data_IF_074420551164
#
_entry.id   IF_074420551164
#
_cell.length_a   1.000
_cell.length_b   1.000
_cell.length_c   1.000
_cell.angle_alpha   90.00
_cell.angle_beta   90.00
_cell.angle_gamma   90.00
#
_symmetry.space_group_name_H-M   'P 1'
#
loop_
_entity.id
_entity.type
_entity.pdbx_description
1 polymer ?
#
# COMPACT_ATOMS: atom_id res chain seq x y z
N UNK A 1 71.48 48.77 15.73
CA UNK A 1 69.72 48.22 16.55
C UNK A 1 68.75 48.84 15.50
N UNK A 2 67.80 47.88 14.58
CA UNK A 2 66.90 46.57 14.70
C UNK A 2 65.82 47.41 15.21
N UNK A 3 65.05 46.72 14.16
CA UNK A 3 63.77 45.72 14.69
C UNK A 3 63.57 45.46 13.50
N UNK A 4 63.36 44.36 12.92
CA UNK A 4 62.92 43.67 11.68
C UNK A 4 61.28 43.38 12.11
N UNK A 5 61.10 42.96 10.32
CA UNK A 5 59.44 42.42 10.34
C UNK A 5 59.05 41.35 11.49
N UNK A 6 57.83 40.98 11.59
CA UNK A 6 57.18 39.55 12.08
C UNK A 6 56.16 39.73 10.95
N UNK A 7 56.51 38.53 9.89
CA UNK A 7 55.75 37.75 9.24
C UNK A 7 54.47 36.98 9.83
N UNK A 8 53.36 37.35 9.65
CA UNK A 8 51.71 36.83 9.84
C UNK A 8 52.07 35.41 8.65
N UNK A 9 52.12 34.10 9.49
CA UNK A 9 51.96 32.72 8.31
C UNK A 9 50.38 32.27 8.39
N UNK A 10 50.05 32.51 7.41
CA UNK A 10 48.77 31.68 6.69
C UNK A 10 48.53 30.40 7.20
N UNK A 11 47.50 29.90 7.58
CA UNK A 11 47.06 28.65 8.24
C UNK A 11 46.49 27.72 6.62
N UNK A 12 47.57 27.21 6.11
CA UNK A 12 47.31 26.05 4.84
C UNK A 12 45.75 25.68 4.81
N UNK A 13 45.32 26.25 4.00
CA UNK A 13 44.11 25.60 3.05
C UNK A 13 44.44 24.29 2.36
N UNK A 14 43.14 23.45 2.65
CA UNK A 14 43.49 21.97 2.06
C UNK A 14 42.02 21.03 2.33
N UNK A 15 41.32 21.32 2.90
CA UNK A 15 39.78 20.75 2.77
C UNK A 15 39.39 20.99 1.12
N UNK A 16 38.94 20.14 0.14
CA UNK A 16 38.24 20.90 -0.22
C UNK A 16 36.67 21.71 -0.30
N UNK A 17 36.97 22.17 -1.36
CA UNK A 17 35.13 23.23 -0.66
C UNK A 17 34.06 22.45 -0.94
N UNK A 18 34.27 21.58 -1.75
CA UNK A 18 33.32 20.27 -1.99
C UNK A 18 32.49 19.62 -0.49
N UNK A 19 33.98 19.22 -0.06
CA UNK A 19 33.71 18.34 1.49
C UNK A 19 33.07 19.81 2.46
N UNK A 20 33.37 21.01 2.19
CA UNK A 20 33.36 21.87 3.44
C UNK A 20 31.52 21.97 3.16
N UNK A 21 31.28 22.07 2.04
CA UNK A 21 29.84 22.31 1.30
C UNK A 21 29.29 20.63 1.41
N UNK A 22 29.48 19.87 1.81
CA UNK A 22 28.87 18.75 1.69
C UNK A 22 28.70 18.29 3.63
N UNK A 23 29.29 18.60 3.96
CA UNK A 23 29.45 18.93 6.04
C UNK A 23 28.14 19.63 5.76
N UNK A 24 28.09 21.04 5.48
CA UNK A 24 26.98 21.89 5.47
C UNK A 24 25.82 21.40 5.18
N UNK A 25 25.24 21.27 3.79
CA UNK A 25 24.38 20.32 3.25
C UNK A 25 24.12 19.19 4.59
N UNK A 26 25.35 18.03 5.01
CA UNK A 26 24.87 17.09 6.07
C UNK A 26 24.17 17.91 7.18
N UNK A 27 24.59 18.95 7.51
CA UNK A 27 23.90 19.24 9.14
C UNK A 27 22.37 20.32 8.54
N UNK A 28 22.12 20.56 7.58
CA UNK A 28 20.88 20.77 7.24
C UNK A 28 20.05 20.00 7.01
N UNK A 29 19.88 18.59 6.56
CA UNK A 29 19.12 17.58 6.49
C UNK A 29 18.51 16.99 7.69
N UNK A 30 16.96 16.59 7.43
CA UNK A 30 16.13 16.42 9.18
C UNK A 30 16.70 14.59 9.44
N UNK A 31 17.45 13.52 8.00
CA UNK A 31 17.28 12.52 8.46
C UNK A 31 18.90 12.46 8.02
N UNK A 32 18.92 11.68 8.69
CA UNK A 32 21.03 10.88 8.81
C UNK A 32 20.84 9.43 8.57
N UNK A 33 21.24 9.14 7.57
CA UNK A 33 21.30 7.58 7.12
C UNK A 33 22.17 7.56 6.65
N UNK A 34 23.44 6.39 6.84
CA UNK A 34 24.87 5.97 6.98
C UNK A 34 24.79 5.25 5.37
N UNK A 35 25.78 5.14 4.85
CA UNK A 35 25.82 4.66 3.69
C UNK A 35 26.40 3.30 4.27
N UNK A 36 25.87 2.13 2.68
CA UNK A 36 26.68 0.53 3.01
C UNK A 36 25.89 0.10 4.72
N UNK A 37 25.09 0.50 4.95
CA UNK A 37 24.41 0.25 5.77
C UNK A 37 22.74 -0.69 5.66
N UNK A 38 22.54 -1.51 6.91
CA UNK A 38 20.94 -1.87 7.20
C UNK A 38 20.37 -1.22 8.05
N UNK A 39 18.97 -0.85 7.91
CA UNK A 39 18.49 -0.40 9.14
C UNK A 39 17.30 -1.52 9.22
N UNK A 40 17.05 -2.58 10.40
CA UNK A 40 16.05 -3.34 10.16
C UNK A 40 14.95 -2.61 11.45
N UNK A 41 13.46 -2.77 10.72
CA UNK A 41 12.35 -2.61 11.50
C UNK A 41 11.55 -3.40 11.46
N UNK A 42 10.77 -4.14 12.83
CA UNK A 42 9.74 -4.77 12.85
C UNK A 42 8.69 -4.02 12.09
N UNK A 43 7.99 -4.56 11.15
CA UNK A 43 6.69 -4.03 10.45
C UNK A 43 5.24 -4.72 10.65
N UNK A 44 4.47 -4.41 11.19
CA UNK A 44 3.32 -4.72 11.46
C UNK A 44 2.51 -4.08 10.77
N UNK A 45 0.79 -4.44 10.68
CA UNK A 45 -0.35 -3.72 9.55
C UNK A 45 -1.22 -4.42 10.65
N UNK A 46 -2.29 -3.87 11.29
CA UNK A 46 -3.96 -4.36 11.07
C UNK A 46 -4.95 -3.67 10.73
N UNK A 47 -5.77 -4.35 10.16
CA UNK A 47 -6.70 -3.83 8.93
C UNK A 47 -7.84 -4.68 9.73
N UNK A 48 -8.88 -3.66 10.22
CA UNK A 48 -10.08 -4.41 10.88
C UNK A 48 -11.68 -3.73 10.45
N UNK A 49 -12.35 -4.18 9.93
CA UNK A 49 -13.67 -3.48 8.95
C UNK A 49 -14.47 -4.15 10.02
N UNK A 50 -15.64 -3.39 10.31
CA UNK A 50 -16.93 -3.60 11.19
C UNK A 50 -18.17 -2.94 10.38
N UNK A 51 -19.44 -3.28 10.66
CA UNK A 51 -20.10 -2.34 11.00
C UNK A 51 -20.49 -1.15 12.33
N UNK A 52 -20.72 -0.06 11.94
CA UNK A 52 -20.64 1.20 13.34
C UNK A 52 -21.59 0.72 14.25
N UNK A 53 -22.45 -0.18 14.43
CA UNK A 53 -23.57 -0.92 15.78
C UNK A 53 -22.89 -1.80 16.38
N UNK A 54 -22.05 -2.61 15.49
CA UNK A 54 -21.54 -3.90 15.99
C UNK A 54 -20.12 -3.93 15.74
N UNK A 55 -19.33 -2.86 16.47
CA UNK A 55 -17.63 -2.84 16.46
C UNK A 55 -16.78 -3.79 16.99
N UNK A 56 -17.43 -5.01 18.04
CA UNK A 56 -16.62 -5.72 18.43
C UNK A 56 -16.81 -7.15 17.64
N UNK A 57 -17.39 -6.91 16.32
CA UNK A 57 -17.64 -8.15 15.46
C UNK A 57 -16.79 -8.25 14.38
N UNK A 58 -15.79 -7.04 14.67
CA UNK A 58 -14.90 -6.92 13.53
C UNK A 58 -14.10 -8.24 12.70
N UNK A 59 -13.90 -8.17 11.29
CA UNK A 59 -12.79 -8.88 10.57
C UNK A 59 -11.83 -8.19 10.27
N UNK A 60 -11.10 -8.90 11.05
CA UNK A 60 -9.47 -8.45 11.26
C UNK A 60 -8.43 -9.66 10.52
N UNK A 61 -7.16 -8.56 10.13
CA UNK A 61 -6.63 -8.61 9.00
C UNK A 61 -4.99 -8.22 9.52
N UNK A 62 -4.11 -9.48 9.74
CA UNK A 62 -2.47 -8.16 10.41
C UNK A 62 -1.74 -9.46 9.59
N UNK A 63 -0.73 -8.20 9.38
CA UNK A 63 0.35 -8.62 8.38
C UNK A 63 1.40 -7.97 9.43
N UNK A 64 2.38 -9.62 9.66
CA UNK A 64 3.69 -9.00 10.50
C UNK A 64 4.45 -9.24 9.24
N UNK A 65 6.24 -8.72 9.81
CA UNK A 65 7.68 -9.14 9.39
C UNK A 65 8.66 -8.37 9.70
N UNK A 66 9.41 -8.26 9.21
CA UNK A 66 10.62 -7.72 8.97
C UNK A 66 11.51 -6.85 7.47
N UNK A 67 11.02 -5.45 8.02
CA UNK A 67 11.71 -4.53 7.10
C UNK A 67 13.12 -4.31 7.17
N UNK A 68 13.70 -4.41 5.65
CA UNK A 68 15.08 -4.38 6.08
C UNK A 68 15.45 -2.83 4.97
N UNK A 69 15.96 -2.00 5.13
CA UNK A 69 16.23 -0.66 4.25
C UNK A 69 17.68 -0.21 4.43
N UNK A 70 18.30 -1.04 2.89
CA UNK A 70 19.31 -0.49 2.68
C UNK A 70 19.97 0.95 2.24
N UNK A 71 20.78 1.04 2.87
CA UNK A 71 21.60 2.85 2.07
C UNK A 71 22.40 2.69 0.99
N UNK A 72 22.07 2.72 -0.51
CA UNK A 72 23.26 2.15 -1.47
C UNK A 72 24.24 3.85 -1.69
N UNK A 73 22.77 4.95 -1.64
CA UNK A 73 23.93 6.16 -1.33
C UNK A 73 23.00 7.48 -0.85
N UNK A 74 23.22 8.61 -0.61
CA UNK A 74 22.56 9.03 0.96
C UNK A 74 21.13 9.32 0.36
N UNK A 75 20.71 9.26 -1.31
CA UNK A 75 19.33 8.98 -1.74
C UNK A 75 19.06 8.08 -2.65
N UNK A 76 19.37 6.99 -2.55
CA UNK A 76 19.17 5.74 -3.32
C UNK A 76 19.29 4.57 -2.14
N UNK A 77 17.79 3.84 -1.78
CA UNK A 77 17.66 2.80 -0.70
C UNK A 77 16.45 1.68 -1.61
N UNK A 78 16.96 0.78 -0.69
CA UNK A 78 16.23 -0.57 -0.92
C UNK A 78 15.61 -1.05 -0.07
N UNK A 79 14.32 -1.23 0.21
CA UNK A 79 13.38 -2.03 0.79
C UNK A 79 12.98 -3.38 0.47
N UNK A 80 13.41 -4.20 1.75
CA UNK A 80 13.10 -5.60 0.97
C UNK A 80 12.35 -6.09 2.56
N UNK A 81 11.24 -7.00 2.01
CA UNK A 81 10.74 -7.27 3.77
C UNK A 81 11.02 -8.92 3.80
N UNK A 82 10.93 -9.15 5.06
CA UNK A 82 11.34 -10.66 5.39
C UNK A 82 10.28 -11.43 6.41
N UNK A 83 10.43 -12.84 6.79
CA UNK A 83 9.66 -13.01 7.88
C UNK A 83 7.71 -12.53 7.96
N UNK A 84 7.49 -12.40 6.62
CA UNK A 84 6.08 -12.26 6.41
C UNK A 84 5.28 -13.25 7.00
N UNK A 85 4.45 -12.42 7.95
CA UNK A 85 3.15 -13.56 8.36
C UNK A 85 2.12 -13.00 8.22
N UNK A 86 1.11 -13.62 7.94
CA UNK A 86 -0.99 -12.95 7.92
C UNK A 86 -1.18 -14.07 9.24
N UNK A 87 -1.76 -13.12 9.86
CA UNK A 87 -3.56 -13.29 10.41
C UNK A 87 -4.49 -13.06 10.44
N UNK A 88 -5.84 -13.86 9.97
CA UNK A 88 -7.29 -13.41 10.31
C UNK A 88 -7.90 -13.64 11.27
N UNK A 89 -8.75 -12.95 11.89
CA UNK A 89 -9.57 -13.53 12.67
C UNK A 89 -10.37 -14.74 12.42
N UNK A 90 -10.49 -15.49 13.48
CA UNK A 90 -10.94 -16.85 13.41
C UNK A 90 -13.12 -16.41 13.26
N UNK A 91 -13.54 -17.54 12.23
CA UNK A 91 -15.06 -16.95 12.29
C UNK A 91 -15.85 -17.89 12.96
N UNK A 92 -15.26 -18.46 13.92
CA UNK A 92 -16.35 -19.05 14.83
C UNK A 92 -15.61 -18.43 15.80
N UNK A 93 -14.68 -17.62 16.68
CA UNK A 93 -13.96 -16.89 17.47
C UNK A 93 -13.47 -15.51 17.01
N UNK A 94 -14.39 -14.65 16.72
CA UNK A 94 -13.68 -13.64 16.66
C UNK A 94 -12.57 -12.65 17.82
N UNK A 95 -12.58 -13.12 18.75
CA UNK A 95 -11.25 -12.61 19.69
C UNK A 95 -10.39 -13.65 19.35
N UNK A 96 -10.16 -14.27 18.66
CA UNK A 96 -9.16 -14.88 18.29
C UNK A 96 -8.46 -14.87 17.20
N UNK A 97 -7.19 -14.72 16.89
CA UNK A 97 -6.29 -14.79 15.49
C UNK A 97 -5.47 -15.45 15.67
N UNK A 98 -6.02 -16.32 13.95
CA UNK A 98 -5.44 -17.43 13.10
C UNK A 98 -4.05 -17.15 12.27
N UNK A 99 -3.40 -17.84 11.78
CA UNK A 99 -2.61 -17.86 10.60
C UNK A 99 -3.35 -17.92 9.88
N UNK A 100 -3.70 -17.03 8.70
CA UNK A 100 -4.50 -17.44 7.10
C UNK A 100 -3.75 -18.48 6.79
N UNK A 101 -4.50 -19.25 5.80
CA UNK A 101 -4.16 -20.29 5.18
C UNK A 101 -2.78 -20.09 4.13
N UNK A 102 -3.31 -18.82 3.07
CA UNK A 102 -2.22 -18.58 2.58
C UNK A 102 -1.16 -18.03 2.50
N UNK A 103 -0.95 -17.70 4.40
CA UNK A 103 0.28 -16.81 4.66
C UNK A 103 1.38 -17.29 3.96
N UNK A 104 1.85 -18.44 3.65
CA UNK A 104 2.49 -18.99 3.26
C UNK A 104 2.95 -18.81 1.54
N UNK A 105 2.45 -18.07 0.86
CA UNK A 105 2.26 -18.05 -0.45
C UNK A 105 2.41 -16.60 -1.11
N UNK A 106 1.40 -15.72 0.21
CA UNK A 106 1.27 -14.39 0.61
C UNK A 106 3.02 -13.99 1.04
N UNK A 107 3.61 -14.51 1.78
CA UNK A 107 4.92 -14.10 2.29
C UNK A 107 5.62 -14.50 1.16
N UNK A 108 5.94 -15.40 0.57
CA UNK A 108 6.41 -15.82 -0.49
C UNK A 108 6.73 -14.91 -1.64
N UNK A 109 5.42 -14.49 -2.55
CA UNK A 109 5.34 -13.47 -3.04
C UNK A 109 6.02 -12.00 -2.79
N UNK A 110 6.05 -11.74 -1.75
CA UNK A 110 5.83 -10.52 -1.10
C UNK A 110 7.39 -10.13 -0.63
N UNK A 111 7.99 -11.36 0.03
CA UNK A 111 9.37 -10.75 0.20
C UNK A 111 10.57 -11.41 -1.04
N UNK A 112 10.20 -11.80 -2.01
CA UNK A 112 10.61 -12.46 -3.24
C UNK A 112 11.87 -11.27 -3.73
N UNK A 113 11.21 -10.00 -3.91
CA UNK A 113 11.78 -9.09 -4.80
C UNK A 113 12.05 -7.74 -3.62
N UNK A 114 13.59 -7.43 -3.77
CA UNK A 114 13.97 -5.79 -3.36
C UNK A 114 13.52 -4.78 -4.16
N UNK A 115 12.65 -3.77 -3.26
CA UNK A 115 12.11 -2.45 -4.10
C UNK A 115 13.17 -0.85 -3.88
N UNK A 116 13.64 -1.01 -4.97
CA UNK A 116 14.73 0.65 -4.83
C UNK A 116 13.62 1.41 -5.08
N UNK A 117 14.11 2.51 -3.97
CA UNK A 117 13.19 3.68 -4.02
C UNK A 117 14.33 5.30 -3.49
N UNK A 118 13.76 6.42 -4.37
CA UNK A 118 14.66 7.41 -4.00
C UNK A 118 13.92 7.92 -2.37
N UNK A 119 15.08 9.16 -1.91
CA UNK A 119 14.68 9.04 -0.13
C UNK A 119 15.56 10.29 -0.63
N UNK A 120 15.13 11.37 -0.19
CA UNK A 120 15.14 13.11 -0.05
C UNK A 120 15.00 13.78 1.36
N UNK A 121 15.70 13.54 2.34
CA UNK A 121 15.05 14.43 3.73
C UNK A 121 13.98 14.02 3.95
N UNK A 122 13.01 13.13 3.73
CA UNK A 122 11.71 12.74 4.08
C UNK A 122 11.04 12.34 3.06
N UNK A 123 11.10 12.34 1.67
CA UNK A 123 10.20 12.64 0.78
C UNK A 123 10.67 11.40 -0.34
N UNK A 124 10.15 10.30 -0.69
CA UNK A 124 10.12 9.43 -2.03
C UNK A 124 9.88 10.33 -3.15
N UNK A 125 10.42 10.31 -4.15
CA UNK A 125 10.16 10.87 -5.30
C UNK A 125 9.84 9.86 -6.35
N UNK A 126 10.36 8.71 -6.25
CA UNK A 126 10.65 7.59 -7.75
C UNK A 126 10.72 6.17 -7.03
N UNK A 127 9.79 4.62 -7.23
CA UNK A 127 9.53 4.13 -6.99
C UNK A 127 10.43 3.33 -7.89
N UNK A 128 11.34 2.27 -7.55
CA UNK A 128 11.73 1.20 -9.44
C UNK A 128 11.71 -0.10 -8.58
N UNK A 129 10.87 -0.48 -9.22
CA UNK A 129 10.67 -2.55 -9.16
C UNK A 129 11.40 -2.57 -10.15
N UNK A 130 11.68 -4.17 -9.73
CA UNK A 130 12.52 -5.49 -10.66
C UNK A 130 11.01 -6.05 -11.34
N UNK A 131 11.29 -5.99 -12.86
CA UNK A 131 10.37 -6.67 -13.98
C UNK A 131 9.65 -7.50 -13.54
N UNK A 132 8.68 -7.44 -13.60
CA UNK A 132 7.26 -8.33 -13.35
C UNK A 132 7.17 -8.65 -11.93
N UNK A 133 7.60 -8.08 -10.97
CA UNK A 133 6.71 -7.92 -9.56
C UNK A 133 5.71 -8.22 -10.06
N UNK A 134 4.51 -8.09 -8.70
CA UNK A 134 3.29 -8.26 -8.56
C UNK A 134 2.66 -7.37 -8.37
N UNK A 135 1.80 -6.71 -9.29
CA UNK A 135 1.32 -5.29 -8.49
C UNK A 135 0.51 -5.12 -7.22
N UNK A 136 0.06 -6.19 -6.84
CA UNK A 136 -0.38 -5.70 -5.55
C UNK A 136 0.70 -6.29 -4.46
N UNK A 137 1.85 -7.01 -4.66
CA UNK A 137 3.12 -6.80 -3.79
C UNK A 137 3.98 -5.85 -3.53
N UNK A 138 3.83 -4.98 -4.94
CA UNK A 138 4.35 -4.29 -4.94
C UNK A 138 3.24 -2.77 -3.73
N UNK A 139 1.98 -2.60 -4.10
CA UNK A 139 1.40 -1.54 -3.73
C UNK A 139 1.32 -2.28 -2.18
N UNK A 140 2.06 -3.38 -1.47
CA UNK A 140 1.73 -3.40 -0.26
C UNK A 140 3.45 -2.71 0.38
N UNK A 141 4.43 -2.86 -0.84
CA UNK A 141 5.62 -2.04 -0.13
C UNK A 141 5.81 -0.48 -0.19
N UNK A 142 4.32 -0.31 -1.65
CA UNK A 142 3.73 1.10 -1.64
C UNK A 142 3.50 2.10 -0.04
N UNK A 143 2.66 0.90 0.21
CA UNK A 143 2.18 0.99 1.52
C UNK A 143 2.90 1.48 2.93
N UNK A 144 4.23 0.75 3.02
CA UNK A 144 4.87 0.70 3.90
C UNK A 144 5.72 2.17 3.20
N UNK A 145 6.21 2.00 2.05
CA UNK A 145 7.02 3.53 1.83
C UNK A 145 6.64 4.96 2.13
N UNK A 146 5.05 4.38 2.17
CA UNK A 146 4.32 5.55 2.28
C UNK A 146 3.71 6.57 3.98
N UNK A 147 3.95 5.25 4.57
CA UNK A 147 4.00 5.57 6.36
C UNK A 147 5.77 5.85 6.33
N UNK A 148 6.48 5.55 5.45
CA UNK A 148 8.05 5.43 6.20
C UNK A 148 8.35 7.20 5.25
N UNK A 149 7.67 7.85 4.63
CA UNK A 149 7.69 9.21 3.65
C UNK A 149 7.34 9.89 5.46
N UNK A 150 8.32 11.15 5.27
CA UNK A 150 7.87 12.62 6.00
C UNK A 150 7.94 13.53 5.45
N UNK A 151 6.72 14.13 5.09
CA UNK A 151 6.74 15.63 4.48
C UNK A 151 6.87 16.67 5.66
N UNK A 152 6.88 17.22 6.73
CA UNK A 152 7.19 18.14 7.30
C UNK A 152 8.45 19.25 7.32
N UNK A 153 8.14 20.10 6.88
CA UNK A 153 9.38 21.22 6.74
C UNK A 153 10.02 21.40 8.16
N UNK A 154 9.70 21.30 9.46
CA UNK A 154 10.05 21.10 10.96
C UNK A 154 9.25 20.29 11.95
N UNK A 155 10.19 19.19 12.32
CA UNK A 155 10.26 18.60 13.16
C UNK A 155 9.31 19.01 14.48
N UNK A 156 9.52 20.02 14.81
CA UNK A 156 9.25 20.87 16.10
C UNK A 156 8.13 21.24 15.93
N UNK A 157 7.04 21.23 15.14
CA UNK A 157 5.31 21.46 15.19
C UNK A 157 4.34 20.14 14.47
N UNK A 158 3.70 20.49 15.13
CA UNK A 158 2.38 19.25 14.27
C UNK A 158 1.69 20.12 13.48
N UNK A 159 2.12 19.68 12.06
CA UNK A 159 1.45 20.20 11.07
C UNK A 159 -0.03 19.14 11.02
N UNK A 160 -1.22 20.48 10.49
CA UNK A 160 -2.43 19.50 10.95
C UNK A 160 -3.19 20.14 9.03
N UNK A 161 -2.97 18.77 8.63
CA UNK A 161 -3.72 19.14 6.90
C UNK A 161 -5.56 18.87 7.37
N UNK A 162 -6.33 19.74 7.03
CA UNK A 162 -7.99 19.49 7.22
C UNK A 162 -8.16 19.37 6.02
N UNK A 163 -8.74 18.15 5.60
CA UNK A 163 -9.20 17.90 4.35
C UNK A 163 -10.85 18.98 4.20
N UNK A 164 -11.26 19.34 3.07
CA UNK A 164 -12.27 19.85 3.19
C UNK A 164 -13.86 19.18 3.49
N UNK A 165 -14.63 19.09 4.00
CA UNK A 165 -15.80 18.53 4.31
C UNK A 165 -16.50 18.22 2.78
N UNK A 166 -16.98 17.02 2.67
CA UNK A 166 -17.35 16.56 1.02
C UNK A 166 -18.65 16.45 1.47
N UNK A 167 -20.26 16.73 0.90
CA UNK A 167 -21.12 15.74 0.91
C UNK A 167 -21.07 14.41 0.99
N UNK A 168 -20.20 13.61 0.75
CA UNK A 168 -19.64 12.36 0.42
C UNK A 168 -20.33 11.26 1.41
N UNK A 169 -20.92 10.48 1.18
CA UNK A 169 -20.98 9.32 2.37
C UNK A 169 -19.57 8.98 2.80
N UNK A 170 -18.42 8.87 2.19
CA UNK A 170 -17.10 8.28 2.80
C UNK A 170 -16.63 9.97 3.51
N UNK A 171 -15.79 9.19 5.18
CA UNK A 171 -15.20 10.22 5.64
C UNK A 171 -14.25 9.20 5.61
N UNK A 172 -12.86 9.73 5.25
CA UNK A 172 -11.49 9.29 5.64
C UNK A 172 -10.47 10.16 6.36
N UNK A 173 -10.00 9.72 7.05
CA UNK A 173 -8.75 10.43 8.08
C UNK A 173 -7.83 9.22 8.43
N UNK A 174 -6.52 9.83 7.87
CA UNK A 174 -5.44 9.34 8.22
C UNK A 174 -4.17 10.24 9.27
N UNK A 175 -3.89 9.57 10.23
CA UNK A 175 -2.62 10.56 11.56
C UNK A 175 -1.64 9.74 11.21
N UNK A 176 -0.16 9.98 11.17
CA UNK A 176 0.87 8.84 11.26
C UNK A 176 1.82 10.30 12.15
N UNK A 177 2.58 9.26 13.14
CA UNK A 177 3.33 10.09 13.94
C UNK A 177 4.80 8.87 13.85
N UNK A 178 5.40 9.89 13.98
CA UNK A 178 7.21 9.47 13.52
C UNK A 178 8.00 10.25 14.79
N UNK A 179 8.80 9.29 15.15
CA UNK A 179 9.62 9.87 16.23
C UNK A 179 10.84 9.37 16.02
N UNK A 180 11.85 10.59 15.52
CA UNK A 180 13.45 10.09 15.02
C UNK A 180 14.29 10.12 15.74
N UNK A 181 15.43 9.54 16.12
CA UNK A 181 16.61 9.27 17.56
C UNK A 181 17.38 10.69 17.34
N UNK A 182 18.01 10.95 18.15
CA UNK A 182 18.72 11.93 18.21
C UNK A 182 19.95 12.28 17.25
N UNK A 183 20.31 10.85 16.79
CA UNK A 183 21.20 10.89 15.38
C UNK A 183 20.44 10.89 14.45
N UNK A 184 19.20 11.32 13.82
CA UNK A 184 18.31 11.62 13.22
C UNK A 184 17.78 10.41 12.36
N UNK A 185 17.51 9.36 12.96
CA UNK A 185 16.92 8.02 12.41
C UNK A 185 15.50 8.02 12.54
N UNK A 186 15.03 7.51 11.67
CA UNK A 186 13.47 7.31 12.21
C UNK A 186 13.67 6.02 13.35
N UNK A 187 13.12 6.29 14.25
CA UNK A 187 13.61 5.05 15.42
C UNK A 187 11.62 4.68 15.38
N UNK A 188 10.74 5.18 14.96
CA UNK A 188 9.34 4.39 15.37
C UNK A 188 8.46 5.35 14.10
N UNK A 189 7.34 4.65 13.84
CA UNK A 189 6.57 5.39 12.73
C UNK A 189 5.12 4.38 13.18
N UNK A 190 3.69 5.73 13.38
CA UNK A 190 2.46 4.84 13.92
C UNK A 190 1.99 5.29 12.94
N UNK A 191 1.05 4.73 12.15
CA UNK A 191 0.12 5.43 11.33
C UNK A 191 -1.48 4.73 11.36
N UNK A 192 -2.48 5.52 11.82
CA UNK A 192 -3.94 4.98 12.11
C UNK A 192 -4.49 5.83 11.09
N UNK A 193 -5.38 4.92 10.03
CA UNK A 193 -6.23 5.21 8.71
C UNK A 193 -7.51 4.94 9.24
N UNK A 194 -8.25 5.38 9.20
CA UNK A 194 -9.84 5.21 9.28
C UNK A 194 -10.80 5.95 8.25
N UNK A 195 -11.75 5.25 7.44
CA UNK A 195 -12.69 5.06 6.44
C UNK A 195 -13.41 4.83 6.82
N UNK A 196 -14.78 5.85 6.87
CA UNK A 196 -16.16 5.70 7.38
C UNK A 196 -17.05 5.68 6.24
N UNK A 197 -18.21 4.75 6.06
CA UNK A 197 -18.75 4.80 5.01
C UNK A 197 -20.14 5.16 5.74
N UNK A 198 -21.00 6.01 5.90
CA UNK A 198 -22.70 6.54 5.85
C UNK A 198 -23.37 6.33 5.41
N UNK A 199 -23.82 6.12 4.65
CA UNK A 199 -24.76 5.91 3.23
C UNK A 199 -26.12 6.50 3.90
N UNK A 200 -26.92 6.22 5.49
CA UNK A 200 -27.99 6.71 5.52
C UNK A 200 -27.70 7.53 6.70
N UNK A 201 -28.66 9.02 6.58
CA UNK A 201 -28.73 9.80 7.77
C UNK A 201 -29.02 9.10 8.97
N UNK A 202 -27.97 9.24 10.28
CA UNK A 202 -27.39 8.79 11.46
C UNK A 202 -26.25 8.18 11.81
N UNK A 203 -25.74 8.02 12.82
CA UNK A 203 -24.45 7.65 13.22
C UNK A 203 -23.70 6.15 13.37
N UNK A 204 -24.95 5.34 13.44
CA UNK A 204 -24.90 3.70 13.28
C UNK A 204 -25.04 2.99 12.55
N UNK A 205 -25.26 3.78 11.09
CA UNK A 205 -25.98 2.30 10.05
C UNK A 205 -24.72 3.07 8.84
N UNK A 206 -23.79 2.38 8.90
CA UNK A 206 -22.48 2.41 8.10
C UNK A 206 -21.34 1.10 8.28
N UNK A 207 -20.21 1.53 7.87
CA UNK A 207 -19.38 0.55 8.05
C UNK A 207 -17.82 1.42 8.34
N UNK A 208 -16.80 0.79 9.22
CA UNK A 208 -15.87 1.32 9.12
C UNK A 208 -15.10 0.64 8.81
N UNK A 209 -13.31 1.10 8.55
CA UNK A 209 -12.22 0.28 8.06
C UNK A 209 -11.33 0.96 8.55
N UNK A 210 -10.93 0.35 9.61
CA UNK A 210 -9.86 1.21 10.45
C UNK A 210 -8.24 0.38 9.79
N UNK A 211 -7.68 0.94 9.74
CA UNK A 211 -5.95 0.64 9.63
C UNK A 211 -4.54 1.18 10.15
N UNK A 212 -4.19 0.31 11.02
CA UNK A 212 -3.30 0.62 12.00
C UNK A 212 -1.72 -0.04 11.30
N UNK A 213 -0.73 1.02 11.38
CA UNK A 213 0.65 0.51 10.75
C UNK A 213 1.86 0.94 12.35
N UNK A 214 1.88 -0.15 12.00
CA UNK A 214 3.12 0.48 13.64
C UNK A 214 4.55 -0.40 12.99
N UNK A 215 5.68 0.62 12.76
CA UNK A 215 7.43 0.21 12.13
C UNK A 215 8.28 0.75 13.26
N UNK A 216 8.78 -0.51 13.81
CA UNK A 216 9.93 0.33 15.06
C UNK A 216 11.40 0.18 14.72
N UNK A 217 12.21 0.56 14.81
CA UNK A 217 13.76 0.16 14.55
C UNK A 217 14.05 -1.17 15.44
N UNK A 218 14.95 -1.64 15.09
CA UNK A 218 15.22 -2.77 15.81
C UNK A 218 16.63 -2.69 15.80
N UNK A 219 17.71 -2.61 14.77
CA UNK A 219 18.97 -2.63 14.83
C UNK A 219 19.26 -1.28 13.34
N UNK A 220 20.64 -1.58 13.45
CA UNK A 220 21.56 -1.22 12.16
C UNK A 220 22.69 -1.62 12.13
N UNK A 221 22.95 -2.51 11.01
CA UNK A 221 24.76 -2.89 10.71
C UNK A 221 25.04 -2.48 9.28
N UNK A 222 26.39 -2.60 9.24
CA UNK A 222 27.41 -2.20 8.27
C UNK A 222 27.40 -3.41 7.23
N UNK A 223 26.71 -3.14 5.96
CA UNK A 223 26.81 -4.19 5.08
C UNK A 223 26.86 -3.84 3.51
N UNK A 224 27.73 -4.45 3.05
CA UNK A 224 27.63 -4.13 1.47
C UNK A 224 26.69 -5.14 0.79
N UNK A 225 25.52 -4.13 0.11
CA UNK A 225 24.87 -5.29 -0.62
C UNK A 225 24.69 -4.73 -1.87
N UNK A 226 24.64 -5.33 -3.05
CA UNK A 226 24.60 -5.83 -4.73
C UNK A 226 23.10 -6.19 -4.61
N UNK A 227 22.68 -5.09 -5.16
CA UNK A 227 21.06 -5.40 -5.80
C UNK A 227 21.04 -5.21 -7.28
N UNK A 228 20.02 -6.11 -7.68
CA UNK A 228 19.76 -6.38 -9.23
C UNK A 228 19.34 -5.01 -10.01
N UNK A 229 19.83 -4.82 -11.77
CA UNK A 229 18.89 -3.61 -12.09
C UNK A 229 17.68 -3.87 -12.17
N UNK A 230 17.18 -2.10 -12.10
CA UNK A 230 16.19 -2.15 -11.64
C UNK A 230 14.89 -1.49 -13.33
N UNK A 231 14.09 -1.74 -13.41
CA UNK A 231 13.56 -1.48 -14.79
C UNK A 231 12.75 -0.24 -15.18
N UNK A 232 11.93 0.20 -14.28
CA UNK A 232 11.48 1.77 -14.58
C UNK A 232 11.15 2.44 -13.48
N UNK A 233 10.76 3.75 -13.49
CA UNK A 233 10.53 4.67 -12.07
C UNK A 233 9.23 4.60 -12.41
N UNK A 234 8.56 4.72 -11.14
CA UNK A 234 7.48 4.61 -10.76
C UNK A 234 6.73 5.91 -9.64
N UNK A 235 5.40 6.37 -9.34
CA UNK A 235 4.91 6.97 -8.21
C UNK A 235 4.96 5.86 -6.96
N UNK A 236 5.18 6.36 -6.27
CA UNK A 236 4.41 5.83 -4.85
C UNK A 236 2.99 5.59 -4.51
N UNK A 237 2.33 6.40 -5.92
CA UNK A 237 0.70 6.09 -5.72
C UNK A 237 0.35 4.72 -5.90
N UNK A 238 -0.64 4.38 -5.20
CA UNK A 238 -1.52 2.68 -5.08
C UNK A 238 -1.19 2.45 -6.65
N UNK A 239 -1.34 1.43 -7.19
CA UNK A 239 -1.74 1.60 -8.99
C UNK A 239 -3.03 0.35 -8.49
N UNK A 240 -4.52 1.06 -8.91
CA UNK A 240 -5.24 -0.02 -8.86
C UNK A 240 -5.03 -1.63 -9.62
N UNK A 241 -4.76 -2.67 -9.46
CA UNK A 241 -4.69 -3.73 -10.06
C UNK A 241 -6.27 -3.69 -10.26
N UNK A 242 -6.32 -3.46 -11.87
CA UNK A 242 -7.80 -4.11 -12.57
C UNK A 242 -7.91 -5.26 -11.75
N UNK A 243 -8.33 -5.73 -11.02
CA UNK A 243 -8.64 -7.21 -11.03
C UNK A 243 -9.49 -7.50 -12.05
N UNK A 244 -8.87 -7.99 -12.97
CA UNK A 244 -9.28 -9.01 -14.13
C UNK A 244 -8.56 -8.97 -15.41
N UNK A 245 -7.46 -10.02 -15.26
CA UNK A 245 -6.58 -10.60 -16.32
C UNK A 245 -7.73 -11.98 -15.63
N UNK A 246 -8.75 -12.22 -15.52
CA UNK A 246 -9.40 -13.19 -15.49
C UNK A 246 -9.79 -13.23 -17.39
N UNK A 247 -9.86 -14.41 -17.67
CA UNK A 247 -10.28 -14.56 -19.22
C UNK A 247 -11.00 -13.80 -19.37
N UNK A 248 -11.23 -13.16 -20.40
CA UNK A 248 -12.42 -12.95 -21.22
C UNK A 248 -13.46 -13.30 -21.57
N UNK A 249 -12.84 -15.03 -21.97
CA UNK A 249 -13.93 -15.76 -22.43
C UNK A 249 -14.94 -16.77 -20.73
N UNK A 250 -14.06 -17.07 -20.26
CA UNK A 250 -14.17 -17.48 -18.59
C UNK A 250 -15.38 -16.63 -17.84
N UNK A 251 -15.16 -15.30 -18.00
CA UNK A 251 -15.93 -13.96 -17.53
C UNK A 251 -17.51 -14.25 -18.67
N UNK A 252 -17.27 -14.30 -19.63
CA UNK A 252 -18.56 -14.51 -20.60
C UNK A 252 -19.49 -15.52 -20.32
N UNK A 253 -18.93 -16.90 -19.97
CA UNK A 253 -19.41 -18.11 -20.08
C UNK A 253 -19.75 -17.83 -18.53
N UNK A 254 -19.17 -17.40 -17.41
CA UNK A 254 -20.23 -17.73 -15.85
C UNK A 254 -21.44 -16.17 -16.45
N UNK A 255 -21.28 -15.21 -17.22
CA UNK A 255 -21.89 -14.00 -17.66
C UNK A 255 -23.43 -15.13 -18.35
N UNK A 256 -22.91 -15.98 -19.10
CA UNK A 256 -24.44 -16.57 -19.57
C UNK A 256 -24.78 -17.91 -18.58
N UNK A 257 -24.06 -18.50 -17.37
CA UNK A 257 -24.74 -19.10 -16.56
C UNK A 257 -25.62 -18.52 -16.05
N UNK A 258 -25.40 -16.94 -15.26
CA UNK A 258 -25.94 -16.07 -15.14
C UNK A 258 -27.19 -15.60 -15.22
N UNK A 259 -27.37 -15.59 -16.28
CA UNK A 259 -28.90 -15.20 -17.19
C UNK A 259 -29.82 -15.87 -17.07
N UNK A 260 -29.17 -17.54 -17.88
CA UNK A 260 -29.86 -18.73 -17.47
C UNK A 260 -30.53 -18.78 -16.15
N UNK A 261 -29.86 -18.69 -14.97
CA UNK A 261 -30.29 -18.68 -13.92
C UNK A 261 -31.44 -17.47 -13.26
N UNK A 262 -31.28 -16.39 -13.85
CA UNK A 262 -32.18 -15.13 -13.80
C UNK A 262 -33.42 -15.55 -14.55
N UNK A 263 -32.96 -16.34 -15.48
CA UNK A 263 -34.35 -16.68 -16.48
C UNK A 263 -35.43 -17.76 -15.68
N UNK A 264 -34.12 -18.86 -14.88
CA UNK A 264 -35.35 -19.82 -14.15
C UNK A 264 -35.90 -19.01 -12.70
N UNK A 265 -35.22 -18.09 -12.22
CA UNK A 265 -35.57 -17.83 -11.01
C UNK A 265 -36.61 -16.63 -11.13
N UNK A 266 -36.57 -16.18 -12.39
CA UNK A 266 -37.79 -15.26 -12.68
C UNK A 266 -39.61 -15.64 -13.03
N UNK A 267 -39.34 -17.53 -13.53
CA UNK A 267 -40.44 -17.95 -14.28
C UNK A 267 -41.96 -17.87 -13.85
N UNK A 268 -41.82 -17.93 -12.04
CA UNK A 268 -42.82 -17.65 -11.24
C UNK A 268 -42.82 -16.88 -10.17
N UNK A 269 -42.33 -16.01 -10.96
CA UNK A 269 -42.12 -14.47 -10.05
C UNK A 269 -41.23 -14.55 -9.46
N UNK A 270 -40.80 -13.07 -9.28
CA UNK A 270 -39.67 -12.90 -8.02
C UNK A 270 -38.96 -13.58 -7.10
N UNK A 271 -37.78 -14.56 -6.67
CA UNK A 271 -37.41 -14.74 -5.87
C UNK A 271 -36.89 -13.80 -4.91
N UNK A 272 -36.55 -14.39 -3.73
CA UNK A 272 -35.99 -13.54 -2.59
C UNK A 272 -34.44 -13.33 -2.84
N UNK A 273 -33.75 -14.16 -3.75
CA UNK A 273 -32.13 -14.09 -4.25
C UNK A 273 -32.60 -13.48 -5.35
N UNK A 274 -33.61 -13.27 -6.34
CA UNK A 274 -33.11 -12.69 -7.32
C UNK A 274 -32.10 -10.86 -7.64
N UNK A 275 -32.71 -10.55 -6.71
CA UNK A 275 -31.52 -8.97 -6.63
C UNK A 275 -30.38 -9.73 -6.54
N UNK A 276 -29.81 -10.52 -5.99
CA UNK A 276 -28.11 -10.98 -5.60
C UNK A 276 -27.85 -11.56 -6.89
N UNK A 277 -28.76 -12.45 -7.88
CA UNK A 277 -28.10 -13.16 -8.92
C UNK A 277 -28.13 -11.78 -10.01
N UNK A 278 -28.98 -11.03 -10.42
CA UNK A 278 -28.93 -10.01 -10.46
C UNK A 278 -27.34 -8.89 -10.43
N UNK A 279 -26.93 -8.61 -9.65
CA UNK A 279 -26.03 -8.11 -8.68
C UNK A 279 -24.75 -8.33 -9.30
N UNK A 280 -24.78 -9.79 -9.61
CA UNK A 280 -23.70 -11.04 -9.78
C UNK A 280 -23.45 -10.70 -11.28
N UNK A 281 -24.51 -10.39 -12.50
CA UNK A 281 -24.59 -10.21 -13.66
C UNK A 281 -23.97 -9.23 -13.89
N UNK A 282 -24.19 -7.49 -13.59
CA UNK A 282 -23.85 -6.54 -13.12
C UNK A 282 -22.45 -6.48 -12.90
N UNK A 283 -21.95 -6.97 -11.84
CA UNK A 283 -20.60 -6.95 -11.62
C UNK A 283 -19.80 -7.93 -12.56
N UNK A 284 -20.28 -8.93 -13.25
CA UNK A 284 -19.55 -9.66 -13.82
C UNK A 284 -19.57 -8.39 -15.75
N UNK A 285 -20.71 -8.13 -16.03
CA UNK A 285 -20.40 -7.16 -17.11
C UNK A 285 -19.53 -5.57 -17.12
N UNK A 286 -19.70 -5.19 -15.56
CA UNK A 286 -18.84 -4.22 -15.45
C UNK A 286 -17.21 -4.48 -15.84
N UNK A 287 -16.87 -6.02 -15.48
CA UNK A 287 -15.37 -6.17 -16.39
C UNK A 287 -15.39 -6.59 -17.58
N UNK A 288 -16.48 -5.97 -18.81
CA UNK A 288 -16.34 -6.32 -20.45
C UNK A 288 -16.03 -5.18 -20.77
N UNK A 289 -15.68 -4.75 -21.91
CA UNK A 289 -15.76 -3.64 -22.83
C UNK A 289 -16.49 -3.51 -23.51
N UNK A 290 -16.79 -2.85 -24.21
CA UNK A 290 -17.87 -2.10 -24.98
C UNK A 290 -18.45 -3.14 -26.07
N UNK A 291 -17.03 -3.54 -26.79
CA UNK A 291 -17.41 -4.21 -28.07
C UNK A 291 -18.26 -5.95 -27.23
N UNK A 292 -17.27 -6.59 -26.33
CA UNK A 292 -17.75 -7.47 -25.96
C UNK A 292 -19.23 -7.17 -25.24
N UNK A 293 -19.68 -6.22 -24.13
CA UNK A 293 -21.33 -5.84 -23.99
C UNK A 293 -22.30 -5.34 -25.42
N UNK A 294 -21.63 -5.16 -26.35
CA UNK A 294 -22.60 -5.02 -26.97
C UNK A 294 -22.54 -6.34 -28.35
N UNK A 295 -22.08 -7.23 -27.82
CA UNK A 295 -21.63 -8.70 -28.70
C UNK A 295 -23.27 -9.44 -27.35
N UNK A 296 -23.12 -9.40 -26.04
CA UNK A 296 -23.91 -9.88 -25.23
C UNK A 296 -25.00 -9.42 -25.40
N UNK A 297 -25.11 -8.37 -25.96
CA UNK A 297 -26.73 -7.51 -25.69
C UNK A 297 -27.18 -7.86 -26.87
N UNK A 298 -26.60 -8.24 -28.03
CA UNK A 298 -27.44 -9.03 -29.51
C UNK A 298 -27.20 -10.17 -29.17
N UNK A 299 -26.52 -10.68 -28.21
CA UNK A 299 -26.85 -11.83 -28.18
C UNK A 299 -28.25 -12.57 -27.12
N UNK A 300 -28.49 -11.60 -26.24
CA UNK A 300 -29.37 -11.70 -25.43
C UNK A 300 -30.83 -11.13 -26.01
N UNK A 301 -30.96 -10.07 -26.71
CA UNK A 301 -31.74 -9.18 -27.70
C UNK A 301 -32.49 -9.93 -28.70
N UNK A 302 -31.36 -10.83 -29.75
CA UNK A 302 -32.31 -11.86 -30.49
C UNK A 302 -32.82 -13.27 -30.47
N UNK A 303 -33.32 -13.16 -29.14
CA UNK A 303 -33.26 -14.83 -28.52
C UNK A 303 -34.73 -15.01 -27.76
N UNK A 304 -35.53 -15.54 -28.24
CA UNK A 304 -36.77 -15.76 -27.03
C UNK A 304 -35.93 -16.75 -26.00
N UNK A 305 -35.32 -16.35 -25.31
CA UNK A 305 -34.55 -17.38 -24.64
C UNK A 305 -34.44 -17.73 -22.95
N UNK A 306 -35.38 -17.65 -22.19
CA UNK A 306 -35.71 -18.46 -21.19
C UNK A 306 -36.23 -19.93 -21.45
N UNK A 307 -36.27 -20.37 -22.79
CA UNK A 307 -36.84 -21.88 -23.16
C UNK A 307 -35.42 -23.33 -23.90
N UNK A 308 -34.64 -22.07 -24.01
CA UNK A 308 -33.26 -23.32 -25.07
C UNK A 308 -32.38 -23.84 -23.90
N UNK A 309 -32.34 -24.80 -23.69
CA UNK A 309 -31.26 -25.11 -22.91
C UNK A 309 -29.95 -25.73 -23.58
N UNK A 310 -28.99 -24.66 -24.32
CA UNK A 310 -28.30 -24.69 -24.91
C UNK A 310 -27.21 -23.31 -25.20
N UNK A 311 -26.68 -22.94 -24.04
CA UNK A 311 -25.77 -21.75 -24.07
C UNK A 311 -24.28 -22.15 -24.75
N UNK A 312 -23.42 -21.40 -25.44
CA UNK A 312 -22.19 -21.44 -25.99
C UNK A 312 -21.14 -22.64 -26.10
N UNK A 313 -21.06 -22.73 -27.49
CA UNK A 313 -19.37 -23.27 -27.32
C UNK A 313 -18.78 -21.82 -27.90
#
# INVERSE_FOLDING_TARGET
MEKEMIQVSSPTSGASSAEAEASVLRQALKFHFARNSVYEYSYTTDTAIFFLNTPDAASRLTITGTAHIYVSTPCDFVLKLYDVVTLESDPVDQGHMRKSNRSRDFGVDLEREPLRFSFQDGRIHDICPVENENTWALNIKRGFLSAFQNSMKNLSFDENVEEPKSISPWTSIQECKQTIDSVGRLYSITCRGEHHFRPMRGDLHGAATVTSQEILFLRQSTRLETHPPFSKRLSLQYDSVEQDRQDKNSVMEKIGQILQNLCEHSKNGFRQDTPHVFWDLVACMRRLDAPLLKSLYETASSSSRCSDKTYIK
#
